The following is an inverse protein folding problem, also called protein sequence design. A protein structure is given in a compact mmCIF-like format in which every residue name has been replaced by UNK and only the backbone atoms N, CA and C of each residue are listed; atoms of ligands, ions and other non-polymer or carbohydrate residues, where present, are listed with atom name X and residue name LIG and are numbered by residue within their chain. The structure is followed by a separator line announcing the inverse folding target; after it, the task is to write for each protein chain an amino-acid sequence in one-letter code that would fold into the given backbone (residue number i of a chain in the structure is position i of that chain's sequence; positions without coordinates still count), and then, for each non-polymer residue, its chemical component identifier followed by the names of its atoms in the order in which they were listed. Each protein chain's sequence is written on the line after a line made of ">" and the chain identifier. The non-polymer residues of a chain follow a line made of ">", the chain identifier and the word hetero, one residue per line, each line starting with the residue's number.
data_IF_030852295464
#
_entry.id   IF_030852295464
#
_cell.length_a   1.000
_cell.length_b   1.000
_cell.length_c   1.000
_cell.angle_alpha   90.00
_cell.angle_beta   90.00
_cell.angle_gamma   90.00
#
_symmetry.space_group_name_H-M   'P 1'
#
loop_
_entity.id
_entity.type
_entity.pdbx_description
1 polymer ?
#
# COMPACT_ATOMS: atom_id res chain seq x y z
N UNK A 1 11.74 -3.59 -1.21
CA UNK A 1 10.88 -2.96 -1.03
C UNK A 1 11.66 -1.34 0.02
N UNK A 2 11.25 -1.61 1.16
CA UNK A 2 11.87 -0.47 1.60
C UNK A 2 13.66 -0.47 1.80
N UNK A 3 14.69 -1.00 1.09
CA UNK A 3 15.58 -1.12 0.71
C UNK A 3 15.71 -0.09 -0.23
N UNK A 4 15.04 0.00 -1.64
CA UNK A 4 14.81 0.42 -2.97
C UNK A 4 14.60 2.06 -2.49
N UNK A 5 14.52 2.22 -1.41
CA UNK A 5 14.07 4.36 -0.31
C UNK A 5 15.38 4.48 -0.18
N UNK A 6 16.94 3.43 -0.32
CA UNK A 6 17.94 4.49 -0.43
C UNK A 6 18.29 4.43 -1.69
N UNK A 7 17.77 4.50 -2.54
CA UNK A 7 18.31 5.13 -4.33
C UNK A 7 20.08 4.32 -4.49
N UNK A 8 20.23 3.14 -3.90
CA UNK A 8 21.21 2.32 -4.75
C UNK A 8 20.95 1.26 -4.79
N UNK A 9 20.65 1.01 -5.91
CA UNK A 9 20.06 -0.47 -6.53
C UNK A 9 20.88 -1.64 -6.42
N UNK A 10 22.05 -1.27 -6.84
CA UNK A 10 23.63 -2.34 -6.93
C UNK A 10 23.98 -2.36 -5.23
N UNK A 11 23.29 -2.33 -4.18
CA UNK A 11 23.23 -2.81 -2.68
C UNK A 11 22.80 -4.47 -3.10
N UNK A 12 21.87 -4.34 -3.92
CA UNK A 12 20.93 -6.12 -3.89
C UNK A 12 22.06 -6.79 -4.55
N UNK A 13 22.16 -8.41 -4.00
CA UNK A 13 22.80 -9.24 -4.72
C UNK A 13 21.89 -10.17 -5.06
N UNK A 14 20.28 -10.10 -4.81
CA UNK A 14 19.17 -11.17 -5.67
C UNK A 14 18.03 -10.83 -5.36
N UNK A 15 17.36 -11.59 -5.67
CA UNK A 15 15.71 -11.03 -6.20
C UNK A 15 14.96 -12.26 -5.73
N UNK A 16 13.81 -12.60 -5.24
CA UNK A 16 12.97 -13.89 -5.36
C UNK A 16 12.08 -13.87 -6.38
N UNK A 17 12.11 -15.12 -7.11
CA UNK A 17 11.21 -15.26 -8.14
C UNK A 17 9.46 -14.75 -8.11
N UNK A 18 8.94 -14.72 -7.29
CA UNK A 18 7.37 -13.86 -7.67
C UNK A 18 7.86 -12.51 -7.47
N UNK A 19 8.81 -11.66 -7.20
CA UNK A 19 8.97 -10.62 -7.88
C UNK A 19 9.46 -10.54 -9.66
N UNK A 20 9.81 -10.77 -9.98
CA UNK A 20 10.08 -11.39 -11.56
C UNK A 20 8.78 -11.61 -12.08
N UNK A 21 7.91 -12.70 -11.57
CA UNK A 21 6.70 -13.20 -11.69
C UNK A 21 5.26 -12.22 -11.36
N UNK A 22 5.27 -11.74 -10.89
CA UNK A 22 4.48 -10.62 -10.99
C UNK A 22 4.96 -9.37 -10.59
N UNK A 23 5.51 -8.78 -11.52
CA UNK A 23 6.06 -7.11 -11.33
C UNK A 23 4.88 -6.00 -11.43
N UNK A 24 4.05 -6.25 -12.11
CA UNK A 24 2.89 -5.48 -11.98
C UNK A 24 2.57 -4.59 -10.89
N UNK A 25 1.71 -3.55 -10.35
CA UNK A 25 2.17 -2.24 -9.62
C UNK A 25 3.13 -2.83 -7.94
N UNK A 26 4.00 -2.70 -8.38
CA UNK A 26 5.61 -2.59 -7.71
C UNK A 26 6.47 -1.40 -8.17
N UNK A 27 5.55 -0.20 -7.19
CA UNK A 27 6.77 1.35 -7.96
C UNK A 27 8.12 1.05 -8.08
N UNK A 28 8.60 0.47 -6.88
CA UNK A 28 10.31 0.17 -7.13
C UNK A 28 10.57 -0.98 -8.30
N UNK A 29 10.20 -1.66 -8.85
CA UNK A 29 10.54 -2.32 -9.78
C UNK A 29 10.41 -1.80 -11.34
N UNK A 30 9.13 -0.87 -11.38
CA UNK A 30 9.10 0.70 -12.26
C UNK A 30 10.60 1.75 -12.22
N UNK A 31 10.80 2.08 -11.19
CA UNK A 31 11.67 3.01 -10.34
C UNK A 31 13.61 1.98 -11.17
N UNK A 32 13.35 0.68 -10.60
CA UNK A 32 15.10 0.24 -10.94
C UNK A 32 14.43 -1.31 -11.38
N UNK A 33 13.96 -1.08 -12.98
CA UNK A 33 13.85 -2.73 -14.01
C UNK A 33 15.17 -3.39 -13.88
N UNK A 34 16.07 -3.30 -13.59
CA UNK A 34 17.56 -3.92 -13.53
C UNK A 34 17.54 -5.02 -12.08
N UNK A 35 16.75 -4.98 -10.97
CA UNK A 35 16.31 -5.96 -10.42
C UNK A 35 15.46 -6.85 -10.39
N UNK A 36 15.19 -6.85 -11.88
CA UNK A 36 15.21 -8.59 -12.39
C UNK A 36 15.20 -9.11 -12.96
N UNK A 37 17.42 -8.88 -13.40
CA UNK A 37 18.16 -9.13 -13.69
C UNK A 37 18.84 -9.95 -12.94
N UNK A 38 18.51 -9.98 -11.52
CA UNK A 38 19.39 -10.46 -10.40
C UNK A 38 19.27 -11.87 -10.36
N UNK A 39 20.47 -12.80 -9.43
CA UNK A 39 20.42 -13.66 -9.08
C UNK A 39 19.03 -14.53 -8.47
N UNK A 40 18.55 -15.53 -8.56
CA UNK A 40 17.07 -15.79 -7.44
C UNK A 40 17.23 -16.41 -6.40
N UNK A 41 17.01 -15.53 -5.48
CA UNK A 41 17.84 -15.77 -4.53
C UNK A 41 16.23 -16.73 -3.29
N UNK A 42 15.64 -17.28 -3.97
CA UNK A 42 14.29 -18.15 -3.60
C UNK A 42 12.92 -17.53 -4.31
N UNK A 43 11.76 -18.85 -3.57
CA UNK A 43 10.30 -18.26 -4.51
C UNK A 43 10.00 -17.32 -4.11
N UNK A 44 10.05 -16.92 -2.94
CA UNK A 44 9.35 -15.58 -2.66
C UNK A 44 7.96 -15.92 -2.34
N UNK A 45 6.96 -14.53 -2.04
CA UNK A 45 5.79 -14.20 -2.11
C UNK A 45 5.46 -14.96 -0.78
N UNK A 46 3.79 -15.01 -0.23
CA UNK A 46 3.19 -15.75 0.56
C UNK A 46 3.39 -17.32 1.06
N UNK A 47 3.73 -17.10 2.56
CA UNK A 47 4.18 -19.14 2.91
C UNK A 47 5.15 -19.49 2.40
N UNK A 48 6.32 -18.89 1.54
CA UNK A 48 7.12 -19.57 1.16
C UNK A 48 8.76 -19.07 2.18
N UNK A 49 8.95 -20.35 2.50
CA UNK A 49 10.64 -19.99 3.26
C UNK A 49 11.43 -19.52 2.12
N UNK A 50 12.67 -18.94 2.76
CA UNK A 50 13.86 -18.38 2.28
C UNK A 50 14.38 -19.29 1.44
N UNK A 51 15.47 -19.61 0.58
CA UNK A 51 16.29 -20.62 -0.20
C UNK A 51 17.65 -20.23 0.52
N UNK A 52 17.99 -20.84 1.84
CA UNK A 52 19.13 -20.47 2.38
C UNK A 52 20.60 -20.75 0.86
N UNK A 53 20.03 -22.14 0.14
CA UNK A 53 21.42 -22.77 -0.79
C UNK A 53 21.83 -21.72 -2.08
N UNK A 54 20.17 -21.02 -2.61
CA UNK A 54 20.64 -20.05 -3.36
C UNK A 54 20.82 -18.60 -2.68
N UNK A 55 20.81 -18.49 -1.25
CA UNK A 55 20.86 -17.54 -0.59
C UNK A 55 22.89 -17.53 -0.54
N UNK A 56 23.36 -18.16 -0.18
CA UNK A 56 24.47 -18.72 -0.51
C UNK A 56 25.13 -18.24 -1.40
N UNK A 57 24.78 -18.86 -2.58
CA UNK A 57 25.32 -18.46 -3.95
C UNK A 57 26.00 -17.24 -4.00
N UNK A 58 25.18 -16.01 -3.43
CA UNK A 58 25.49 -14.97 -4.22
C UNK A 58 25.93 -13.82 -3.18
N UNK A 59 26.10 -14.42 -2.00
CA UNK A 59 27.16 -14.65 -0.89
C UNK A 59 26.87 -13.09 -0.28
N UNK A 60 26.05 -12.54 0.24
CA UNK A 60 25.47 -11.34 0.51
C UNK A 60 26.18 -11.18 1.99
N UNK A 61 26.14 -9.84 2.01
CA UNK A 61 26.91 -9.49 3.53
C UNK A 61 25.76 -9.56 4.57
N UNK A 62 24.67 -9.29 4.52
CA UNK A 62 23.27 -9.43 5.30
C UNK A 62 21.85 -9.63 4.35
N UNK A 63 21.02 -10.31 5.53
CA UNK A 63 20.09 -11.14 4.84
C UNK A 63 19.05 -9.95 5.20
N UNK A 64 18.11 -9.22 4.44
CA UNK A 64 16.91 -8.39 5.48
C UNK A 64 15.38 -9.02 5.05
N UNK A 65 15.05 -9.47 6.12
CA UNK A 65 13.63 -10.31 5.72
C UNK A 65 12.83 -9.96 6.28
N UNK A 66 10.97 -10.21 6.05
CA UNK A 66 9.93 -9.53 6.71
C UNK A 66 8.94 -10.90 7.02
N UNK A 67 9.70 -12.24 6.43
CA UNK A 67 9.27 -13.45 6.23
C UNK A 67 9.21 -14.22 7.40
N UNK A 68 10.07 -13.89 8.33
CA UNK A 68 10.13 -14.74 9.90
C UNK A 68 9.44 -13.95 10.90
N UNK A 69 8.46 -14.15 11.40
CA UNK A 69 7.21 -14.15 12.37
C UNK A 69 7.98 -14.42 13.81
N UNK A 70 8.75 -15.09 13.99
CA UNK A 70 9.67 -15.16 15.33
C UNK A 70 10.92 -15.10 15.26
N UNK A 71 11.83 -15.06 16.55
CA UNK A 71 13.16 -14.87 16.79
C UNK A 71 13.84 -16.56 15.59
N UNK A 72 13.31 -17.37 16.17
CA UNK A 72 13.57 -18.88 15.83
C UNK A 72 13.69 -18.98 14.57
N UNK A 73 12.68 -18.52 13.77
CA UNK A 73 12.91 -18.47 12.18
C UNK A 73 13.97 -18.01 12.02
N UNK A 74 14.10 -16.75 12.36
CA UNK A 74 15.44 -15.73 11.88
C UNK A 74 17.05 -16.23 12.41
N UNK A 75 16.91 -16.66 13.04
CA UNK A 75 18.20 -17.45 13.95
C UNK A 75 18.23 -18.71 12.96
N UNK A 76 17.50 -19.65 13.10
CA UNK A 76 17.40 -20.77 11.67
C UNK A 76 18.15 -20.66 10.75
N UNK A 77 17.35 -19.49 9.98
CA UNK A 77 17.74 -18.98 8.51
C UNK A 77 19.70 -18.51 8.68
N UNK A 78 20.11 -18.07 9.93
CA UNK A 78 21.29 -17.21 10.07
C UNK A 78 21.70 -18.66 10.38
N UNK A 79 21.97 -19.44 11.34
CA UNK A 79 22.58 -20.69 11.33
C UNK A 79 22.37 -21.73 9.90
N UNK A 80 22.18 -21.66 9.44
CA UNK A 80 21.85 -21.98 7.77
C UNK A 80 22.81 -21.71 6.70
N UNK A 81 23.20 -19.98 6.65
CA UNK A 81 23.65 -19.78 5.66
C UNK A 81 24.45 -19.18 6.41
N UNK A 82 25.18 -18.98 7.69
CA UNK A 82 26.02 -18.18 8.40
C UNK A 82 26.19 -16.70 8.35
N UNK A 83 25.14 -16.18 7.50
CA UNK A 83 24.89 -14.35 7.61
C UNK A 83 24.18 -14.03 8.04
N UNK A 84 24.33 -12.71 9.16
CA UNK A 84 23.64 -11.85 9.05
C UNK A 84 22.39 -11.70 8.82
N UNK A 85 20.90 -12.10 9.84
CA UNK A 85 19.64 -11.83 9.23
C UNK A 85 18.79 -10.93 10.11
N UNK A 86 18.75 -9.84 9.96
CA UNK A 86 17.83 -8.56 9.99
C UNK A 86 16.39 -9.14 9.75
N UNK A 87 15.83 -8.54 10.63
CA UNK A 87 14.09 -9.09 10.63
C UNK A 87 13.69 -7.49 10.52
N UNK A 88 12.80 -6.90 9.92
CA UNK A 88 12.08 -5.86 9.05
C UNK A 88 11.09 -5.90 9.28
N UNK A 89 10.01 -4.50 9.42
CA UNK A 89 8.34 -4.69 9.62
C UNK A 89 8.14 -3.41 9.00
N UNK A 90 6.82 -3.83 7.90
CA UNK A 90 5.93 -2.54 7.12
C UNK A 90 4.55 -2.10 8.32
N UNK A 91 5.09 -2.61 9.63
CA UNK A 91 3.61 -2.26 10.98
C UNK A 91 2.94 -3.07 10.84
N UNK A 92 1.60 -2.67 11.81
CA UNK A 92 0.90 -3.73 11.72
C UNK A 92 -0.83 -3.21 11.22
N UNK A 93 -0.42 -2.18 11.44
CA UNK A 93 -2.21 -1.34 11.19
C UNK A 93 -1.83 0.00 10.42
N UNK A 94 -1.22 0.50 10.20
CA UNK A 94 -1.00 1.94 9.50
C UNK A 94 0.27 2.06 8.85
N UNK A 95 0.22 2.77 7.18
CA UNK A 95 1.18 2.68 6.57
C UNK A 95 2.26 3.81 7.03
N UNK A 96 2.01 4.92 8.37
CA UNK A 96 2.88 5.74 9.20
C UNK A 96 2.78 5.28 10.32
N UNK A 97 3.21 3.36 10.46
CA UNK A 97 3.41 2.63 11.88
C UNK A 97 4.90 3.42 11.74
N UNK A 98 5.50 3.51 13.63
CA UNK A 98 6.73 3.74 13.89
C UNK A 98 7.85 2.08 13.55
N UNK A 99 7.11 1.15 13.52
CA UNK A 99 8.32 0.01 12.97
C UNK A 99 8.52 0.52 11.27
N UNK A 100 8.09 1.10 10.87
CA UNK A 100 8.55 1.12 9.31
C UNK A 100 9.52 1.95 9.41
N UNK A 101 9.30 3.53 10.22
CA UNK A 101 10.30 4.83 10.58
C UNK A 101 11.66 3.75 11.12
N UNK A 102 11.64 2.40 11.86
CA UNK A 102 12.47 1.93 12.41
C UNK A 102 13.35 1.20 11.89
N UNK A 103 12.51 0.48 10.70
CA UNK A 103 13.38 -0.66 9.78
C UNK A 103 14.16 0.71 8.92
N UNK A 104 13.39 1.72 8.51
CA UNK A 104 14.47 2.41 7.74
C UNK A 104 15.64 2.69 8.34
N UNK A 105 15.48 2.97 9.66
CA UNK A 105 16.51 3.61 10.35
C UNK A 105 17.50 1.91 10.80
N UNK A 106 17.30 0.83 10.83
CA UNK A 106 18.02 -0.05 10.91
C UNK A 106 18.82 -0.41 9.73
N UNK A 107 18.22 -0.25 7.98
CA UNK A 107 18.48 -0.44 7.27
C UNK A 107 19.47 0.46 6.51
N UNK A 108 19.61 1.61 6.94
CA UNK A 108 20.21 2.49 7.40
C UNK A 108 21.03 2.50 7.63
N UNK A 109 21.85 1.97 9.23
CA UNK A 109 22.83 1.83 9.68
C UNK A 109 23.70 0.84 9.34
N UNK A 110 22.49 -0.69 8.31
CA UNK A 110 23.78 -1.21 8.04
C UNK A 110 24.45 -1.06 7.03
N UNK A 111 23.84 -0.50 5.92
CA UNK A 111 23.68 -0.23 4.42
C UNK A 111 25.33 1.00 4.60
N UNK A 112 25.24 1.80 5.79
CA UNK A 112 25.94 3.01 5.61
C UNK A 112 25.34 3.96 5.51
N UNK A 113 24.34 4.47 5.33
CA UNK A 113 23.33 5.43 4.82
C UNK A 113 22.59 5.86 5.61
N UNK A 114 22.87 6.20 6.94
CA UNK A 114 21.86 6.93 7.97
C UNK A 114 21.55 8.49 7.94
N UNK A 115 22.22 9.07 6.93
CA UNK A 115 21.35 10.22 6.33
C UNK A 115 20.72 9.60 5.84
N UNK A 116 20.27 9.15 4.87
CA UNK A 116 19.11 9.21 3.72
C UNK A 116 18.31 8.02 5.11
N UNK A 117 18.28 7.50 5.75
CA UNK A 117 17.06 6.95 6.55
C UNK A 117 16.82 7.99 7.20
N UNK A 118 17.54 9.03 8.04
CA UNK A 118 16.97 9.81 8.81
C UNK A 118 15.98 10.97 7.46
N UNK A 119 16.34 11.31 6.53
CA UNK A 119 15.56 11.94 5.59
C UNK A 119 14.60 11.15 5.52
N UNK A 120 14.66 9.85 4.94
CA UNK A 120 13.23 8.75 4.73
C UNK A 120 12.47 9.10 5.91
N UNK A 121 13.08 8.38 7.08
CA UNK A 121 11.93 8.75 8.09
C UNK A 121 11.29 10.25 8.64
N UNK A 122 12.08 11.30 8.31
CA UNK A 122 11.77 12.81 8.27
C UNK A 122 10.31 12.76 7.01
N UNK A 123 10.35 12.50 5.97
CA UNK A 123 9.51 12.61 5.42
C UNK A 123 8.14 11.39 5.35
N UNK A 124 8.16 10.15 6.11
CA UNK A 124 6.80 10.02 6.73
C UNK A 124 6.19 10.45 7.82
N UNK A 125 7.21 11.17 9.15
CA UNK A 125 6.60 12.13 9.71
C UNK A 125 6.01 13.33 9.24
N UNK A 126 6.73 14.06 7.77
CA UNK A 126 5.90 15.08 7.23
C UNK A 126 4.76 14.83 6.17
N UNK A 127 4.48 13.40 5.95
CA UNK A 127 3.48 13.24 4.78
C UNK A 127 2.45 12.91 6.06
N UNK A 128 3.04 12.38 6.99
CA UNK A 128 1.81 12.26 8.05
C UNK A 128 1.07 13.31 8.78
N UNK A 129 1.96 14.14 9.31
CA UNK A 129 1.34 15.61 9.89
C UNK A 129 0.44 16.66 8.82
N UNK A 130 1.29 16.60 7.38
CA UNK A 130 0.07 17.48 6.47
C UNK A 130 -0.59 17.06 6.09
N UNK A 131 -0.90 15.51 5.91
CA UNK A 131 -2.66 14.87 5.79
C UNK A 131 -3.28 15.45 7.04
N UNK A 132 -2.88 14.94 8.62
CA UNK A 132 -3.64 14.97 9.84
C UNK A 132 -3.71 16.58 9.80
N UNK A 133 -2.59 17.14 9.85
CA UNK A 133 -3.22 18.98 10.15
C UNK A 133 -4.28 19.39 8.93
N UNK A 134 -4.34 19.11 7.79
CA UNK A 134 -5.49 19.45 6.45
C UNK A 134 -7.04 19.26 7.39
N UNK A 135 -7.25 18.30 8.26
CA UNK A 135 -8.58 17.49 8.02
C UNK A 135 -8.93 17.43 9.75
N UNK A 136 -7.49 17.41 10.89
CA UNK A 136 -8.16 17.10 12.39
C UNK A 136 -9.00 18.09 12.71
N UNK A 137 -9.58 19.54 12.16
CA UNK A 137 -10.23 20.44 12.96
C UNK A 137 -11.34 20.39 12.16
N UNK A 138 -11.81 20.03 10.84
CA UNK A 138 -12.88 19.50 10.26
C UNK A 138 -13.67 18.77 11.57
N UNK A 139 -15.23 19.53 11.87
CA UNK A 139 -16.28 18.96 13.14
C UNK A 139 -16.29 17.73 12.35
N UNK A 140 -16.69 16.50 13.30
CA UNK A 140 -17.19 15.05 12.91
C UNK A 140 -18.67 14.58 12.08
N UNK A 141 -19.63 16.01 12.64
CA UNK A 141 -20.37 15.88 11.72
C UNK A 141 -20.93 17.01 10.49
N UNK A 142 -19.41 17.24 9.82
CA UNK A 142 -19.02 17.57 8.61
C UNK A 142 -18.78 16.93 7.28
N UNK A 143 -17.72 15.64 8.37
CA UNK A 143 -16.93 14.48 7.32
C UNK A 143 -17.91 13.71 6.52
N UNK A 144 -17.82 13.46 5.47
CA UNK A 144 -18.43 12.40 4.71
C UNK A 144 -18.09 11.44 5.26
N UNK A 145 -18.98 10.06 5.36
CA UNK A 145 -19.09 9.06 5.10
C UNK A 145 -18.43 8.80 4.17
N UNK A 146 -17.06 7.31 4.35
CA UNK A 146 -16.63 6.94 3.30
C UNK A 146 -16.53 5.19 3.69
N UNK A 147 -15.99 4.28 2.22
CA UNK A 147 -16.28 3.00 2.56
C UNK A 147 -15.05 2.86 1.44
N UNK A 148 -14.30 2.04 1.37
CA UNK A 148 -12.97 1.31 0.69
C UNK A 148 -13.85 -0.38 0.34
N UNK A 149 -13.77 -0.36 -1.03
CA UNK A 149 -13.81 -1.85 -1.33
C UNK A 149 -13.07 -2.67 -2.26
N UNK A 150 -12.77 -3.98 -2.59
CA UNK A 150 -12.00 -4.28 -3.61
C UNK A 150 -10.34 -4.52 -2.88
N UNK A 151 -10.60 -4.55 -2.01
CA UNK A 151 -9.39 -4.11 -1.01
C UNK A 151 -8.81 -6.25 -1.52
N UNK A 152 -7.61 -5.99 -1.63
CA UNK A 152 -7.24 -7.51 -1.58
C UNK A 152 -6.70 -7.79 -0.63
N UNK A 153 -7.03 -9.69 0.06
CA UNK A 153 -7.34 -10.12 0.65
C UNK A 153 -6.58 -11.88 0.62
N UNK A 154 -5.11 -12.23 0.31
CA UNK A 154 -4.85 -13.25 -0.35
C UNK A 154 -5.24 -13.38 -1.72
N UNK A 155 -5.37 -12.60 -2.38
CA UNK A 155 -6.12 -12.12 -3.61
C UNK A 155 -7.13 -11.00 -3.82
N UNK A 156 -7.41 -11.00 -5.06
CA UNK A 156 -8.33 -9.93 -5.85
C UNK A 156 -10.03 -10.60 -4.97
N UNK A 157 -10.75 -9.60 -4.07
CA UNK A 157 -12.28 -9.40 -4.22
C UNK A 157 -12.99 -8.70 -4.53
N UNK A 158 -14.07 -8.58 -4.84
CA UNK A 158 -15.39 -7.79 -4.95
C UNK A 158 -15.43 -6.61 -3.77
N UNK A 159 -16.57 -5.86 -4.00
CA UNK A 159 -17.03 -5.02 -3.34
C UNK A 159 -17.28 -4.90 -1.45
N UNK A 160 -17.09 -6.13 -1.51
CA UNK A 160 -17.65 -6.99 0.10
C UNK A 160 -15.90 -6.85 1.26
N UNK A 161 -15.06 -7.11 0.24
CA UNK A 161 -13.73 -7.12 0.96
C UNK A 161 -13.16 -5.01 1.54
N UNK A 162 -13.46 -5.05 2.82
CA UNK A 162 -13.10 -3.40 3.19
C UNK A 162 -11.79 -4.11 4.00
N UNK A 163 -12.01 -2.74 4.94
CA UNK A 163 -10.99 -2.88 6.34
C UNK A 163 -11.22 -1.76 7.18
N UNK A 164 -11.72 -2.33 8.82
CA UNK A 164 -11.93 -1.75 9.61
C UNK A 164 -10.95 -0.84 10.25
N UNK A 165 -10.59 0.02 10.39
CA UNK A 165 -9.98 1.28 11.40
C UNK A 165 -8.26 1.21 9.90
N UNK A 166 -9.31 1.70 8.74
CA UNK A 166 -8.55 1.61 7.70
C UNK A 166 -7.52 2.87 7.39
N UNK A 167 -6.51 2.51 7.10
CA UNK A 167 -4.86 3.39 7.51
C UNK A 167 -4.54 4.87 6.74
N UNK A 168 -5.55 5.18 5.77
CA UNK A 168 -5.36 5.95 4.50
C UNK A 168 -6.40 6.87 5.03
N UNK A 169 -7.95 6.25 5.05
CA UNK A 169 -8.78 6.93 6.51
C UNK A 169 -8.42 7.75 7.42
N UNK A 170 -7.48 6.75 8.62
CA UNK A 170 -7.21 7.67 9.28
C UNK A 170 -6.28 8.59 8.92
N UNK A 171 -5.41 8.29 8.08
CA UNK A 171 -4.63 9.78 7.62
C UNK A 171 -5.21 10.96 7.11
N UNK A 172 -6.39 10.95 6.67
CA UNK A 172 -7.07 12.14 6.74
C UNK A 172 -8.14 12.34 7.83
N UNK A 173 -8.55 11.56 8.29
CA UNK A 173 -9.58 11.98 9.86
C UNK A 173 -10.99 11.56 8.84
N UNK A 174 -11.12 10.90 7.67
CA UNK A 174 -12.21 10.26 7.41
C UNK A 174 -13.16 9.82 8.49
N UNK A 175 -14.77 9.39 7.89
CA UNK A 175 -15.61 8.38 9.01
C UNK A 175 -15.30 7.50 8.01
N UNK A 176 -15.19 6.65 8.25
CA UNK A 176 -14.86 5.11 7.42
C UNK A 176 -16.18 4.17 8.02
N UNK A 177 -17.19 4.13 7.46
CA UNK A 177 -18.55 3.03 7.86
C UNK A 177 -18.33 1.89 8.51
N UNK A 178 -16.96 1.31 8.13
CA UNK A 178 -16.58 0.08 8.61
C UNK A 178 -16.24 0.26 10.06
N UNK A 179 -16.18 1.19 10.62
CA UNK A 179 -15.59 1.54 12.06
C UNK A 179 -16.87 0.92 13.22
N UNK A 180 -17.58 1.21 12.43
CA UNK A 180 -19.08 0.54 13.04
C UNK A 180 -19.18 -0.81 13.72
N UNK A 181 -18.49 -1.71 12.93
CA UNK A 181 -18.20 -2.91 13.64
C UNK A 181 -17.55 -3.04 14.37
N UNK A 182 -16.84 -2.29 15.14
CA UNK A 182 -15.41 -2.43 15.63
C UNK A 182 -14.10 -3.60 15.79
N UNK A 183 -14.19 -3.67 14.18
CA UNK A 183 -13.29 -4.72 14.04
C UNK A 183 -12.12 -3.74 13.63
N UNK A 184 -10.85 -4.46 13.42
CA UNK A 184 -9.87 -3.48 12.62
C UNK A 184 -9.37 -4.73 11.75
N UNK A 185 -8.35 -4.13 10.76
CA UNK A 185 -7.87 -4.55 9.50
C UNK A 185 -9.11 -5.52 8.25
N UNK A 186 -8.84 -6.20 7.93
CA UNK A 186 -9.59 -6.88 6.63
C UNK A 186 -10.86 -7.62 7.31
N UNK A 187 -11.32 -7.08 6.60
CA UNK A 187 -13.01 -7.51 6.91
C UNK A 187 -13.60 -8.12 5.60
N UNK A 188 -14.70 -9.27 5.71
CA UNK A 188 -15.88 -9.03 4.56
C UNK A 188 -16.80 -8.83 5.44
N UNK A 189 -17.63 -8.01 4.50
CA UNK A 189 -19.36 -7.19 4.85
C UNK A 189 -20.43 -8.24 3.79
N UNK A 190 -21.32 -8.09 4.44
CA UNK A 190 -22.54 -8.51 3.24
C UNK A 190 -22.98 -7.24 3.00
N UNK A 191 -23.70 -7.56 1.52
CA UNK A 191 -24.26 -6.10 0.72
C UNK A 191 -25.47 -5.56 1.53
N UNK A 192 -26.01 -5.58 1.94
CA UNK A 192 -27.25 -5.74 2.78
C UNK A 192 -26.35 -4.26 3.92
N UNK A 193 -25.22 -4.68 4.62
CA UNK A 193 -24.76 -4.12 5.98
C UNK A 193 -24.21 -2.48 5.15
N UNK A 194 -23.38 -2.89 3.71
CA UNK A 194 -23.67 -1.47 2.84
C UNK A 194 -24.30 -0.65 2.26
N UNK A 195 -25.64 -1.61 2.13
CA UNK A 195 -26.82 -0.77 2.32
C UNK A 195 -26.66 0.19 3.23
N UNK A 196 -26.85 -0.47 4.48
CA UNK A 196 -27.58 0.09 5.61
C UNK A 196 -26.89 1.12 5.69
N UNK A 197 -25.63 1.31 5.37
CA UNK A 197 -24.63 2.66 5.86
C UNK A 197 -24.60 3.23 4.67
N UNK A 198 -25.07 3.15 3.84
CA UNK A 198 -25.25 4.05 2.39
C UNK A 198 -24.06 5.38 2.53
N UNK A 199 -22.78 4.70 1.94
CA UNK A 199 -21.53 6.24 2.24
C UNK A 199 -21.80 6.87 1.37
N UNK A 200 -21.86 8.10 1.76
CA UNK A 200 -21.29 9.39 0.84
C UNK A 200 -20.30 8.97 -0.33
N UNK A 201 -19.24 8.27 -0.02
CA UNK A 201 -18.14 8.01 -0.97
C UNK A 201 -17.80 6.92 -1.01
N UNK A 202 -17.74 6.12 -2.52
CA UNK A 202 -16.68 4.65 -1.92
C UNK A 202 -15.43 5.05 -3.09
N UNK A 203 -14.61 4.22 -2.37
CA UNK A 203 -13.06 3.87 -2.98
C UNK A 203 -13.10 2.62 -3.96
N UNK A 204 -12.62 2.37 -4.58
CA UNK A 204 -12.89 0.60 -4.97
C UNK A 204 -11.33 0.66 -5.15
N UNK A 205 -10.31 -0.10 -5.02
CA UNK A 205 -9.04 -0.50 -5.04
C UNK A 205 -8.29 -1.18 -6.25
N UNK A 206 -8.20 -0.70 -7.11
CA UNK A 206 -8.11 -1.15 -8.59
C UNK A 206 -7.64 -2.51 -9.07
N UNK A 207 -6.81 -3.23 -8.34
CA UNK A 207 -6.73 -4.46 -8.16
C UNK A 207 -8.45 -5.19 -7.95
N UNK A 208 -8.90 -4.69 -7.20
CA UNK A 208 -9.94 -5.41 -7.08
C UNK A 208 -11.21 -4.78 -8.25
N UNK A 209 -10.98 -4.08 -9.06
CA UNK A 209 -11.75 -2.99 -9.58
C UNK A 209 -12.72 -4.20 -10.81
N UNK A 210 -11.87 -5.45 -10.96
CA UNK A 210 -12.64 -6.13 -12.36
C UNK A 210 -13.63 -7.01 -11.71
N UNK A 211 -13.28 -7.59 -10.45
CA UNK A 211 -14.05 -8.21 -9.32
C UNK A 211 -15.29 -7.48 -8.83
N UNK A 212 -15.65 -6.42 -8.78
CA UNK A 212 -16.68 -5.32 -8.59
C UNK A 212 -17.14 -5.04 -9.74
N UNK A 213 -16.61 -4.88 -11.12
CA UNK A 213 -17.41 -5.03 -12.04
C UNK A 213 -18.08 -5.89 -12.91
N UNK A 214 -17.79 -7.21 -12.87
CA UNK A 214 -18.27 -8.62 -12.83
C UNK A 214 -19.29 -8.95 -11.81
N UNK A 215 -18.98 -8.42 -10.39
CA UNK A 215 -20.22 -8.34 -9.49
C UNK A 215 -21.38 -7.54 -10.08
N UNK A 216 -21.18 -6.43 -10.13
CA UNK A 216 -22.15 -5.10 -11.10
C UNK A 216 -23.12 -5.91 -12.02
N UNK A 217 -22.62 -6.32 -13.05
CA UNK A 217 -23.43 -6.91 -14.02
C UNK A 217 -24.14 -7.81 -13.36
N UNK A 218 -23.85 -8.56 -12.60
CA UNK A 218 -24.71 -9.67 -12.01
C UNK A 218 -25.91 -8.93 -11.07
N UNK A 219 -25.77 -8.32 -10.34
CA UNK A 219 -25.90 -8.03 -9.38
C UNK A 219 -26.06 -6.08 -9.15
N UNK A 220 -26.86 -5.62 -10.44
CA UNK A 220 -26.93 -4.20 -10.64
C UNK A 220 -27.42 -3.44 -9.87
N UNK A 221 -29.19 -3.82 -9.49
CA UNK A 221 -29.71 -3.50 -8.48
C UNK A 221 -29.47 -3.48 -7.22
N UNK A 222 -28.37 -4.22 -6.40
CA UNK A 222 -28.04 -4.00 -5.53
C UNK A 222 -26.96 -2.62 -5.24
N UNK A 223 -26.12 -2.14 -6.20
CA UNK A 223 -25.27 -1.36 -6.75
C UNK A 223 -26.09 0.09 -6.75
N UNK A 224 -27.59 -0.01 -7.34
CA UNK A 224 -28.47 1.12 -8.17
C UNK A 224 -28.82 1.36 -6.43
N UNK A 225 -29.20 0.76 -5.23
CA UNK A 225 -29.46 1.68 -4.09
C UNK A 225 -28.76 2.30 -3.28
N UNK A 226 -27.26 2.15 -3.71
CA UNK A 226 -26.56 2.91 -3.09
C UNK A 226 -26.36 4.72 -3.60
N UNK A 227 -26.65 5.41 -2.51
CA UNK A 227 -26.36 6.58 -2.81
C UNK A 227 -24.82 7.15 -3.49
N UNK A 228 -23.79 6.78 -2.79
CA UNK A 228 -23.06 7.18 -3.79
C UNK A 228 -22.91 6.31 -5.41
N UNK A 229 -23.34 5.59 -5.58
CA UNK A 229 -23.57 5.03 -7.17
C UNK A 229 -24.33 5.49 -7.64
N UNK A 230 -25.31 6.19 -7.17
CA UNK A 230 -26.47 7.34 -8.18
C UNK A 230 -25.59 8.56 -8.09
N UNK A 231 -25.27 9.35 -7.43
CA UNK A 231 -24.24 10.17 -7.64
C UNK A 231 -22.93 10.16 -8.51
N UNK A 232 -22.50 9.31 -8.63
CA UNK A 232 -21.09 9.18 -9.16
C UNK A 232 -20.27 9.27 -8.18
N UNK A 233 -20.70 9.53 -7.07
CA UNK A 233 -19.16 9.31 -6.02
C UNK A 233 -18.61 8.04 -5.66
N UNK A 234 -18.16 7.36 -6.85
CA UNK A 234 -17.10 6.31 -6.72
C UNK A 234 -15.77 6.50 -7.51
N UNK A 235 -14.59 6.24 -6.35
CA UNK A 235 -13.36 6.71 -6.98
C UNK A 235 -12.34 5.61 -7.31
N UNK A 236 -11.44 5.22 -7.88
CA UNK A 236 -10.67 4.26 -8.04
C UNK A 236 -9.10 5.03 -7.20
N UNK A 237 -9.00 4.04 -6.67
CA UNK A 237 -7.15 4.37 -6.00
C UNK A 237 -6.72 3.30 -6.60
N UNK A 238 -5.17 3.34 -6.62
CA UNK A 238 -4.07 2.11 -6.88
C UNK A 238 -3.78 1.28 -5.85
N UNK A 239 -3.13 0.46 -6.15
CA UNK A 239 -3.21 -1.08 -5.65
C UNK A 239 -2.05 -0.87 -5.20
N UNK A 240 -1.77 -0.68 -3.55
CA UNK A 240 -0.61 -0.76 -2.76
C UNK A 240 -0.52 -1.66 -2.18
N UNK A 241 -1.71 -2.88 -1.80
CA UNK A 241 -0.92 -4.31 -0.98
C UNK A 241 -0.58 -5.27 -1.68
N UNK A 242 0.32 -5.51 -2.47
CA UNK A 242 0.78 -6.63 -3.23
C UNK A 242 1.79 -7.77 -2.26
N UNK A 243 0.87 -8.38 -1.09
CA UNK A 243 1.59 -9.11 -0.22
C UNK A 243 2.36 -8.29 0.95
N UNK A 244 3.11 -7.66 0.38
CA UNK A 244 3.38 -6.21 1.47
C UNK A 244 3.03 -5.28 0.97
N UNK A 245 3.26 -3.81 1.83
CA UNK A 245 2.90 -2.28 1.76
C UNK A 245 3.78 -1.68 0.74
N UNK A 246 3.51 -1.10 -0.58
CA UNK A 246 3.78 -0.44 -1.47
C UNK A 246 3.84 0.88 -0.55
N UNK A 247 4.10 1.86 0.41
CA UNK A 247 4.26 2.58 1.39
C UNK A 247 4.03 3.80 0.75
N UNK A 248 4.74 3.97 -0.96
CA UNK A 248 4.89 5.16 -1.69
C UNK A 248 3.36 5.15 -1.92
N UNK A 249 2.99 4.51 -2.63
CA UNK A 249 1.61 3.98 -3.08
C UNK A 249 0.38 4.26 -2.21
N UNK A 250 0.82 3.71 -0.89
CA UNK A 250 -0.23 4.08 0.18
C UNK A 250 -0.54 5.57 0.61
N UNK A 251 0.98 6.21 0.63
CA UNK A 251 0.55 7.83 0.87
C UNK A 251 -0.01 8.50 -0.50
N UNK A 252 0.33 8.10 -1.48
CA UNK A 252 -0.20 9.03 -3.16
C UNK A 252 -1.83 8.81 -2.98
N UNK A 253 -1.94 7.73 -2.66
CA UNK A 253 -3.75 7.07 -2.01
C UNK A 253 -4.46 7.77 -0.95
N UNK A 254 -3.66 7.89 -0.54
CA UNK A 254 -3.75 9.16 1.03
C UNK A 254 -4.59 10.75 0.63
N UNK A 255 -3.50 10.83 -0.25
CA UNK A 255 -3.40 12.53 -0.82
C UNK A 255 -4.64 12.63 -1.80
N UNK A 256 -4.85 11.99 -2.23
CA UNK A 256 -6.17 11.37 -3.25
C UNK A 256 -7.48 11.23 -2.66
N UNK A 257 -7.57 10.51 -1.40
CA UNK A 257 -8.52 10.18 -0.71
C UNK A 257 -8.52 11.61 -0.20
N UNK A 258 -7.63 12.27 0.44
CA UNK A 258 -7.91 13.68 0.92
C UNK A 258 -8.55 14.81 0.06
N UNK A 259 -7.91 14.65 -1.15
CA UNK A 259 -8.43 15.82 -2.13
C UNK A 259 -9.84 15.40 -2.65
N UNK A 260 -10.69 14.12 -2.96
CA UNK A 260 -11.84 13.38 -3.07
C UNK A 260 -13.05 14.11 -1.80
N UNK A 261 -12.51 13.71 -0.45
CA UNK A 261 -13.21 13.91 0.72
C UNK A 261 -13.66 15.43 1.23
N UNK A 262 -12.19 15.79 1.02
CA UNK A 262 -12.30 17.26 1.23
C UNK A 262 -11.20 18.68 0.52
N UNK A 263 -12.49 18.59 -0.39
CA UNK A 263 -11.90 19.61 -1.58
C UNK A 263 -10.65 20.68 -1.19
N UNK A 264 -11.78 21.43 -0.54
CA UNK A 264 -11.32 22.83 -0.17
C UNK A 264 -9.77 23.08 0.72
N UNK A 265 -9.91 21.58 1.79
CA UNK A 265 -8.62 21.51 2.18
C UNK A 265 -7.42 20.88 1.44
N UNK A 266 -7.69 20.45 0.31
CA UNK A 266 -6.50 20.36 -0.74
C UNK A 266 -6.44 21.07 -1.89
N UNK A 267 -7.06 22.16 -1.63
CA UNK A 267 -6.79 22.93 -3.12
C UNK A 267 -5.28 23.09 -4.05
N UNK A 268 -4.56 23.06 -3.53
CA UNK A 268 -3.19 23.06 -3.46
C UNK A 268 -2.69 21.92 -4.12
N UNK A 269 -3.19 20.73 -3.94
CA UNK A 269 -3.26 19.01 -4.31
C UNK A 269 -3.48 18.80 -5.66
N UNK A 270 -2.43 18.56 -6.50
CA UNK A 270 -2.66 17.48 -8.10
C UNK A 270 -2.33 16.27 -7.57
N UNK A 271 -3.59 15.12 -7.68
CA UNK A 271 -2.81 13.67 -6.85
C UNK A 271 -1.95 12.74 -7.98
N UNK A 272 -1.93 13.70 -9.24
CA UNK A 272 -1.16 12.72 -10.09
C UNK A 272 0.73 13.19 -10.00
N UNK A 273 0.25 14.78 -10.09
CA UNK A 273 1.81 15.07 -9.36
C UNK A 273 2.00 15.11 -8.29
N UNK A 274 1.39 14.86 -7.26
CA UNK A 274 1.50 14.51 -5.44
C UNK A 274 2.42 13.21 -5.30
N UNK A 275 1.87 12.32 -6.27
CA UNK A 275 2.15 10.83 -6.22
C UNK A 275 3.45 10.47 -7.23
N UNK A 276 3.87 11.34 -7.78
CA UNK A 276 5.22 11.64 -8.56
C UNK A 276 5.81 12.59 -7.61
N UNK A 277 6.13 13.20 -6.94
CA UNK A 277 6.45 13.81 -6.12
C UNK A 277 6.95 12.92 -4.99
N UNK A 278 5.96 11.78 -4.01
CA UNK A 278 6.13 11.39 -3.37
C UNK A 278 7.49 9.93 -4.10
N UNK A 279 6.50 9.49 -5.28
CA UNK A 279 7.74 8.32 -5.65
C UNK A 279 9.06 8.94 -5.90
N UNK A 280 9.46 10.23 -6.25
CA UNK A 280 10.60 10.82 -6.62
C UNK A 280 11.38 11.05 -5.45
N UNK A 281 10.24 11.37 -3.68
CA UNK A 281 11.49 11.55 -3.24
C UNK A 281 11.69 10.42 -1.91
N UNK A 282 11.06 8.94 -1.88
CA UNK A 282 10.81 7.73 -1.79
C UNK A 282 11.87 6.55 -2.56
N UNK A 283 11.56 6.83 -4.37
CA UNK A 283 12.13 6.16 -5.31
C UNK A 283 13.30 6.33 -6.17
N UNK A 284 13.66 8.27 -5.94
CA UNK A 284 14.52 8.61 -6.69
C UNK A 284 14.04 9.11 -8.16
N UNK A 285 12.65 8.65 -8.85
CA UNK A 285 12.22 8.69 -10.03
C UNK A 285 10.38 8.72 -9.89
N UNK A 286 10.13 9.66 -10.82
CA UNK A 286 8.18 9.24 -11.35
C UNK A 286 7.91 8.02 -11.27
N UNK A 287 6.86 7.39 -11.49
CA UNK A 287 6.40 6.30 -11.77
C UNK A 287 4.88 6.18 -11.57
N UNK A 288 4.26 7.34 -11.23
CA UNK A 288 2.70 7.22 -11.52
C UNK A 288 2.03 7.11 -12.85
N UNK A 289 3.14 7.54 -13.86
CA UNK A 289 2.57 7.13 -15.41
C UNK A 289 2.15 5.56 -15.77
N UNK A 290 3.37 4.97 -15.30
CA UNK A 290 3.33 3.36 -15.17
C UNK A 290 2.03 2.91 -14.66
N UNK A 291 1.84 3.05 -13.02
CA UNK A 291 1.14 2.56 -12.69
C UNK A 291 -0.12 3.07 -13.08
N UNK A 292 -0.43 4.12 -13.67
CA UNK A 292 -1.87 4.25 -14.43
C UNK A 292 -1.64 3.78 -15.58
N UNK A 293 -1.00 3.56 -16.12
CA UNK A 293 -1.20 2.93 -17.47
C UNK A 293 -1.79 0.87 -17.05
N UNK A 294 -1.46 0.63 -16.13
CA UNK A 294 -1.21 -0.68 -15.81
C UNK A 294 -3.15 -0.63 -15.19
N UNK A 295 -3.11 0.24 -13.83
CA UNK A 295 -4.17 -0.13 -13.22
C UNK A 295 -5.48 1.58 -13.39
N UNK A 296 -5.19 2.19 -14.16
CA UNK A 296 -6.08 3.25 -14.77
C UNK A 296 -6.08 4.60 -14.22
N UNK A 297 -4.86 4.84 -12.92
CA UNK A 297 -4.89 5.67 -12.17
C UNK A 297 -5.69 6.17 -11.31
N UNK A 298 -5.57 7.20 -10.70
CA UNK A 298 -6.92 8.01 -9.96
C UNK A 298 -7.76 8.79 -10.56
N UNK A 299 -9.13 8.34 -10.47
CA UNK A 299 -10.45 8.68 -11.23
C UNK A 299 -11.68 8.34 -10.61
N UNK A 300 -12.34 9.02 -11.04
CA UNK A 300 -13.95 8.81 -10.58
C UNK A 300 -14.43 7.42 -11.88
N UNK A 301 -15.03 6.81 -10.93
CA UNK A 301 -15.64 4.85 -11.78
C UNK A 301 -17.23 6.03 -12.04
N UNK A 302 -17.14 4.94 -13.55
CA UNK A 302 -17.88 5.34 -13.76
C UNK A 302 -18.84 3.84 -14.42
N UNK A 303 -19.73 3.18 -13.62
CA UNK A 303 -20.07 2.10 -13.86
C UNK A 303 -20.98 1.96 -15.53
N UNK A 304 -20.62 0.61 -15.64
CA UNK A 304 -21.77 0.79 -17.18
C UNK A 304 -22.95 0.98 -17.27
N UNK A 305 -24.01 1.19 -18.11
CA UNK A 305 -25.05 0.89 -18.06
C UNK A 305 -25.76 -0.10 -18.20
#
# INVERSE_FOLDING_TARGET
>A
RLCCYFNKPDIFAGIEQHEIDNPTGRPYLYAYPMLTSLPIIGPGGPNNAPDAEKILAVKPDVIFTTYATDKAAADKLQEKTGIPVCVLSYGETSTFDPKVSRSLTIIGKIIGMEERAQKLVALMDEFKNDLDARTRDIPQNMKPTAYVGGLGMKGAHGIESTQGNYSLFNAVNARNVVDETGRTGSVMIDKEQLIKWDPDKIFIDAAGYPSVLEDYKRNKQFYQTLSAVKHGEIYQILPYNFYTTNIDTAIADAYYIGKVLYPDQFQDIEPEEKADEIYRLLLGTAVYAQMAEDFGGFKRITLPE
#
